data_IF_087759614623
#
_entry.id   IF_087759614623
#
_cell.length_a   1.000
_cell.length_b   1.000
_cell.length_c   1.000
_cell.angle_alpha   90.00
_cell.angle_beta   90.00
_cell.angle_gamma   90.00
#
_symmetry.space_group_name_H-M   'P 1'
#
loop_
_entity.id
_entity.type
_entity.pdbx_description
1 polymer ?
#
# COMPACT_ATOMS: atom_id res chain seq x y z
N UNK A 1 -56.88 14.72 5.85
CA UNK A 1 -56.40 13.95 4.64
C UNK A 1 -55.30 15.45 4.27
N UNK A 2 -53.87 14.63 4.64
CA UNK A 2 -52.95 13.48 4.86
C UNK A 2 -51.21 14.36 5.20
N UNK A 3 -50.80 14.22 6.48
CA UNK A 3 -49.33 14.08 6.79
C UNK A 3 -48.25 14.79 6.18
N UNK A 4 -47.36 15.37 6.89
CA UNK A 4 -46.15 15.77 7.14
C UNK A 4 -45.17 14.84 6.82
N UNK A 5 -44.43 15.73 5.42
CA UNK A 5 -43.06 14.72 5.20
C UNK A 5 -41.76 15.53 5.99
N UNK A 6 -41.30 14.65 6.95
CA UNK A 6 -39.67 14.72 7.37
C UNK A 6 -39.04 14.51 6.44
N UNK A 7 -37.99 15.48 5.97
CA UNK A 7 -36.43 14.78 5.65
C UNK A 7 -35.98 14.63 7.03
N UNK A 8 -35.37 12.67 6.86
CA UNK A 8 -34.49 12.27 7.59
C UNK A 8 -33.31 11.64 7.03
N UNK A 9 -32.20 12.58 6.78
CA UNK A 9 -31.14 12.12 6.18
C UNK A 9 -29.93 13.04 6.61
N UNK A 10 -29.43 12.41 7.28
CA UNK A 10 -27.82 12.51 8.04
C UNK A 10 -27.09 11.99 7.16
N UNK A 11 -26.52 12.54 6.00
CA UNK A 11 -25.34 11.22 5.56
C UNK A 11 -24.40 11.47 6.21
N UNK A 12 -23.82 10.32 6.74
CA UNK A 12 -22.87 9.93 7.05
C UNK A 12 -21.65 9.89 5.53
N UNK A 13 -21.05 10.82 5.42
CA UNK A 13 -20.12 11.17 4.26
C UNK A 13 -18.80 11.07 5.24
N UNK A 14 -18.29 10.44 6.40
CA UNK A 14 -17.05 11.02 6.74
C UNK A 14 -15.79 9.58 6.26
N UNK A 15 -15.91 8.59 5.50
CA UNK A 15 -14.71 8.03 5.40
C UNK A 15 -15.48 7.63 3.41
N UNK A 16 -15.42 8.79 3.02
CA UNK A 16 -15.44 8.53 1.56
C UNK A 16 -13.90 8.09 0.31
N UNK A 17 -13.09 8.51 0.77
CA UNK A 17 -11.92 8.33 -0.24
C UNK A 17 -10.82 7.34 0.81
N UNK A 18 -10.67 6.37 0.73
CA UNK A 18 -9.59 5.14 0.39
C UNK A 18 -10.31 3.97 -0.54
N UNK A 19 -10.60 4.38 -1.80
CA UNK A 19 -10.93 3.45 -2.81
C UNK A 19 -10.10 3.05 -3.25
N UNK A 20 -9.57 1.65 -3.57
CA UNK A 20 -8.52 1.24 -4.33
C UNK A 20 -8.63 1.42 -5.42
N UNK A 21 -7.46 1.84 -5.65
CA UNK A 21 -6.87 2.62 -7.30
C UNK A 21 -6.73 1.54 -8.18
N UNK A 22 -6.86 -0.17 -8.21
CA UNK A 22 -6.78 -0.91 -9.08
C UNK A 22 -5.43 -1.77 -9.14
N UNK A 23 -5.20 -3.05 -9.97
CA UNK A 23 -3.66 -3.42 -9.57
C UNK A 23 -2.88 -2.85 -10.26
N UNK A 24 -1.79 -2.50 -10.08
CA UNK A 24 -0.49 -1.84 -10.34
C UNK A 24 -0.31 -2.15 -11.89
N UNK A 25 0.26 -0.91 -12.27
CA UNK A 25 0.26 -1.35 -13.95
C UNK A 25 1.52 -2.51 -13.98
N UNK A 26 2.11 -2.88 -14.77
CA UNK A 26 3.44 -3.80 -15.12
C UNK A 26 4.44 -2.75 -15.76
N UNK A 27 5.78 -3.22 -15.12
CA UNK A 27 6.62 -2.09 -15.43
C UNK A 27 7.10 -1.92 -16.66
N UNK A 28 7.36 -1.03 -17.18
CA UNK A 28 7.04 -0.48 -18.79
C UNK A 28 8.44 -0.53 -18.96
N UNK A 29 9.52 -1.54 -18.50
CA UNK A 29 10.71 -1.85 -18.99
C UNK A 29 11.30 -1.46 -18.77
N UNK A 30 13.12 -1.80 -19.29
CA UNK A 30 14.20 -1.34 -18.38
C UNK A 30 14.94 -3.14 -17.17
N UNK A 31 16.24 -2.45 -17.00
CA UNK A 31 16.24 -3.82 -15.98
C UNK A 31 15.98 -2.48 -14.58
N UNK A 32 15.04 -2.93 -14.02
CA UNK A 32 14.78 -1.89 -12.71
C UNK A 32 15.92 -1.95 -11.52
N UNK A 33 16.89 -2.77 -11.74
CA UNK A 33 18.34 -3.17 -10.72
C UNK A 33 19.25 -3.21 -11.39
N UNK A 34 19.39 -2.57 -12.73
CA UNK A 34 20.59 -2.55 -13.62
C UNK A 34 21.55 -2.15 -13.23
N UNK A 35 21.71 -1.03 -12.38
CA UNK A 35 23.11 -0.39 -11.47
C UNK A 35 23.25 -1.14 -10.01
N UNK A 36 22.53 -2.07 -9.77
CA UNK A 36 22.73 -2.93 -8.55
C UNK A 36 23.37 -3.89 -9.25
N UNK A 37 23.45 -4.87 -10.10
CA UNK A 37 23.48 -5.82 -10.71
C UNK A 37 24.96 -6.19 -11.04
N UNK A 38 25.91 -4.67 -10.94
CA UNK A 38 27.58 -5.08 -10.73
C UNK A 38 27.97 -4.06 -9.62
N UNK A 39 27.33 -3.66 -8.81
CA UNK A 39 27.78 -3.00 -7.90
C UNK A 39 27.89 -3.68 -6.77
N UNK A 40 29.13 -3.71 -6.10
CA UNK A 40 29.88 -4.17 -4.90
C UNK A 40 28.79 -3.55 -3.62
N UNK A 41 27.85 -4.43 -3.41
CA UNK A 41 26.94 -3.84 -1.82
C UNK A 41 27.31 -4.16 -0.34
N UNK A 42 28.05 -3.47 0.42
CA UNK A 42 28.62 -3.91 1.75
C UNK A 42 27.27 -4.27 2.70
N UNK A 43 26.46 -5.40 2.07
CA UNK A 43 25.69 -6.09 2.68
C UNK A 43 26.19 -6.59 4.24
N UNK A 44 27.58 -6.59 4.32
CA UNK A 44 27.97 -7.81 5.49
C UNK A 44 27.82 -7.12 6.91
N UNK A 45 27.81 -5.57 6.87
CA UNK A 45 27.62 -4.92 8.08
C UNK A 45 25.92 -5.09 7.83
N UNK A 46 25.44 -5.09 7.62
CA UNK A 46 23.57 -5.41 7.44
C UNK A 46 23.39 -6.82 8.36
N UNK A 47 22.55 -6.06 9.21
CA UNK A 47 21.80 -7.56 10.65
C UNK A 47 21.02 -8.22 9.35
N UNK A 48 21.27 -9.49 9.67
CA UNK A 48 21.03 -10.81 9.48
C UNK A 48 19.25 -11.01 9.52
N UNK A 49 18.13 -10.59 8.40
CA UNK A 49 17.06 -10.94 8.31
C UNK A 49 16.59 -12.51 8.64
N UNK A 50 17.29 -13.07 8.35
CA UNK A 50 17.08 -14.66 8.82
C UNK A 50 17.14 -14.80 10.11
N UNK A 51 17.54 -14.56 11.03
CA UNK A 51 17.82 -14.01 12.46
C UNK A 51 16.43 -14.08 12.64
N UNK A 52 15.84 -15.30 13.13
CA UNK A 52 14.84 -16.07 13.76
C UNK A 52 14.15 -14.86 15.05
N UNK A 53 15.30 -13.85 15.61
CA UNK A 53 14.99 -12.85 16.86
C UNK A 53 14.13 -11.58 16.30
N UNK A 54 14.23 -11.40 14.75
CA UNK A 54 14.03 -10.36 14.31
C UNK A 54 12.71 -10.95 13.21
N UNK A 55 12.85 -11.90 12.56
CA UNK A 55 11.62 -12.59 11.83
C UNK A 55 10.39 -12.34 12.64
N UNK A 56 9.54 -12.16 12.07
CA UNK A 56 8.12 -12.31 12.93
C UNK A 56 8.07 -14.39 12.83
N UNK A 57 8.37 -14.57 14.01
CA UNK A 57 8.21 -16.18 14.20
C UNK A 57 7.11 -16.91 14.38
#
# INVERSE_FOLDING_TARGET
>A
MTTSKTPSGTSSSALSSTSFTGDARPFGGGDPYGDYRRAELPFTDLVDLADRRLGAG
#
